data_IF_993829289741
#
_entry.id   IF_993829289741
#
_cell.length_a   1.000
_cell.length_b   1.000
_cell.length_c   1.000
_cell.angle_alpha   90.00
_cell.angle_beta   90.00
_cell.angle_gamma   90.00
#
_symmetry.space_group_name_H-M   'P 1'
#
loop_
_entity.id
_entity.type
_entity.pdbx_description
1 polymer ?
#
# COMPACT_ATOMS: atom_id res chain seq x y z
N UNK A 1 -16.04 -11.47 10.66
CA UNK A 1 -15.04 -10.79 11.64
C UNK A 1 -14.69 -9.13 11.63
N UNK A 2 -13.88 -8.95 10.68
CA UNK A 2 -13.05 -7.51 10.57
C UNK A 2 -14.29 -6.75 10.10
N UNK A 3 -15.23 -6.59 9.40
CA UNK A 3 -16.17 -5.57 9.58
C UNK A 3 -17.51 -5.27 10.57
N UNK A 4 -17.32 -5.78 11.50
CA UNK A 4 -17.55 -5.84 12.53
C UNK A 4 -16.50 -5.27 13.72
N UNK A 5 -15.09 -5.65 13.65
CA UNK A 5 -14.00 -4.95 14.57
C UNK A 5 -14.17 -3.45 14.14
N UNK A 6 -14.44 -3.50 12.75
CA UNK A 6 -14.18 -1.58 12.05
C UNK A 6 -15.14 -0.87 12.29
N UNK A 7 -16.47 -1.36 12.66
CA UNK A 7 -18.28 -0.81 12.65
C UNK A 7 -17.93 0.20 14.05
N UNK A 8 -17.18 -0.19 15.12
CA UNK A 8 -16.87 1.26 16.26
C UNK A 8 -15.59 1.80 15.94
N UNK A 9 -16.19 3.64 15.93
CA UNK A 9 -15.38 4.70 15.71
C UNK A 9 -13.84 4.39 16.49
N UNK A 10 -14.29 4.82 17.80
CA UNK A 10 -13.10 4.52 18.74
C UNK A 10 -11.42 3.79 18.15
N UNK A 11 -12.19 2.01 17.48
CA UNK A 11 -11.25 1.63 16.91
C UNK A 11 -10.84 1.85 15.64
N UNK A 12 -11.34 2.49 14.88
CA UNK A 12 -11.22 3.15 13.78
C UNK A 12 -10.40 4.05 13.82
N UNK A 13 -10.28 5.16 15.11
CA UNK A 13 -9.52 6.26 15.48
C UNK A 13 -7.97 5.52 15.95
N UNK A 14 -8.32 4.38 16.72
CA UNK A 14 -6.97 3.55 17.03
C UNK A 14 -6.10 3.49 15.97
N UNK A 15 -6.81 2.68 15.07
CA UNK A 15 -6.27 2.49 14.04
C UNK A 15 -5.24 3.66 13.00
N UNK A 16 -6.08 4.64 12.83
CA UNK A 16 -5.98 6.00 11.68
C UNK A 16 -4.50 6.49 12.92
N UNK A 17 -4.62 6.86 14.31
CA UNK A 17 -3.63 7.10 14.96
C UNK A 17 -2.04 5.80 15.07
N UNK A 18 -2.63 4.90 15.00
CA UNK A 18 -1.45 3.31 14.71
C UNK A 18 -1.07 3.15 13.62
N UNK A 19 -1.68 3.57 12.80
CA UNK A 19 -0.98 3.76 11.12
C UNK A 19 -0.02 4.83 10.88
N UNK A 20 0.29 5.81 11.53
CA UNK A 20 1.01 6.61 11.50
C UNK A 20 2.55 6.49 12.17
N UNK A 21 2.16 6.21 13.68
CA UNK A 21 3.17 5.72 14.57
C UNK A 21 3.04 4.85 15.12
N UNK A 22 3.81 4.16 16.05
CA UNK A 22 3.79 2.80 17.22
C UNK A 22 3.63 3.84 18.80
N UNK A 23 2.65 3.23 19.40
CA UNK A 23 2.41 4.03 20.61
C UNK A 23 2.31 3.05 21.77
N UNK A 24 3.04 3.66 23.03
CA UNK A 24 2.16 2.78 24.03
C UNK A 24 0.94 2.93 24.10
N UNK A 25 0.08 1.70 25.10
CA UNK A 25 -1.30 1.71 25.44
C UNK A 25 -1.36 3.23 26.04
N UNK A 26 -1.01 3.82 27.22
CA UNK A 26 -1.55 4.47 27.76
C UNK A 26 -0.87 6.36 27.34
N UNK A 27 -0.42 6.38 25.91
CA UNK A 27 -0.15 7.26 25.60
C UNK A 27 -1.15 7.27 23.86
N UNK A 28 -1.86 5.88 23.74
CA UNK A 28 -2.66 5.46 22.62
C UNK A 28 -4.16 6.07 23.29
N UNK A 29 -4.00 5.68 25.21
CA UNK A 29 -5.08 5.99 25.73
C UNK A 29 -5.32 7.50 25.88
N UNK A 30 -4.50 8.22 26.26
CA UNK A 30 -4.44 9.71 26.14
C UNK A 30 -4.95 10.54 25.00
N UNK A 31 -4.30 10.56 23.85
CA UNK A 31 -4.58 10.80 22.86
C UNK A 31 -6.06 10.60 22.11
N UNK A 32 -6.37 9.27 22.36
CA UNK A 32 -8.25 9.16 22.05
C UNK A 32 -9.21 9.88 23.63
N UNK A 33 -8.77 10.48 24.67
CA UNK A 33 -9.41 10.71 25.45
C UNK A 33 -10.01 10.21 26.22
N UNK A 34 -9.86 8.92 26.39
CA UNK A 34 -10.21 7.36 26.86
C UNK A 34 -9.68 7.06 28.00
N UNK A 35 -9.60 5.84 28.90
CA UNK A 35 -8.85 5.24 30.07
C UNK A 35 -8.58 4.41 29.44
N UNK A 36 -7.30 3.77 29.85
CA UNK A 36 -6.39 3.17 29.71
C UNK A 36 -7.09 1.34 29.45
N UNK A 37 -7.52 0.87 30.67
CA UNK A 37 -8.87 -0.31 30.54
C UNK A 37 -9.46 -0.09 29.44
N UNK A 38 -10.24 0.69 29.32
CA UNK A 38 -10.82 0.92 27.64
C UNK A 38 -10.38 0.57 26.55
N UNK A 39 -8.99 1.56 26.62
CA UNK A 39 -8.38 1.43 25.51
C UNK A 39 -7.98 -0.02 25.20
N UNK A 40 -7.38 -0.77 26.27
CA UNK A 40 -6.60 -2.20 26.16
C UNK A 40 -8.03 -3.32 26.01
N UNK A 41 -9.04 -3.12 26.34
CA UNK A 41 -9.93 -4.06 25.44
C UNK A 41 -10.40 -3.69 24.24
N UNK A 42 -10.04 -2.42 23.63
CA UNK A 42 -10.22 -2.13 22.27
C UNK A 42 -8.72 -2.70 21.26
N UNK A 43 -8.04 -2.53 22.08
CA UNK A 43 -6.43 -3.34 21.60
C UNK A 43 -6.20 -4.67 21.35
N UNK A 44 -7.21 -5.29 22.30
CA UNK A 44 -7.61 -6.37 22.62
C UNK A 44 -8.00 -7.33 21.24
N UNK A 45 -9.14 -6.80 21.19
CA UNK A 45 -10.78 -6.95 19.90
C UNK A 45 -10.00 -6.59 18.04
N UNK A 46 -8.64 -5.88 18.55
CA UNK A 46 -7.75 -5.24 17.24
C UNK A 46 -7.11 -6.26 17.00
N UNK A 47 -6.34 -7.00 17.98
CA UNK A 47 -5.30 -7.78 17.95
C UNK A 47 -6.04 -9.30 17.91
N UNK A 48 -6.91 -9.61 17.99
CA UNK A 48 -7.99 -11.02 17.78
C UNK A 48 -8.28 -11.12 16.45
N UNK A 49 -8.35 -9.85 15.74
CA UNK A 49 -9.24 -9.21 14.18
C UNK A 49 -7.57 -9.52 13.34
N UNK A 50 -6.55 -9.55 14.08
CA UNK A 50 -5.00 -8.89 13.27
C UNK A 50 -5.22 -7.95 12.92
N UNK A 51 -5.66 -6.57 13.05
CA UNK A 51 -5.80 -5.59 12.50
C UNK A 51 -4.78 -4.57 13.30
N UNK A 52 -4.06 -5.40 14.60
CA UNK A 52 -2.91 -4.48 15.59
C UNK A 52 -2.23 -5.19 15.82
N UNK A 53 -1.09 -4.57 16.15
CA UNK A 53 -0.01 -6.10 16.37
C UNK A 53 0.99 -5.37 17.73
N UNK A 54 0.93 -6.22 19.06
CA UNK A 54 1.48 -5.59 19.91
C UNK A 54 3.13 -6.29 20.22
N UNK A 55 4.05 -5.32 20.22
CA UNK A 55 5.35 -5.73 20.59
C UNK A 55 5.69 -5.36 22.57
N UNK A 56 5.91 -6.38 23.31
CA UNK A 56 6.54 -6.81 24.34
C UNK A 56 7.68 -5.94 24.61
N UNK A 57 7.91 -5.18 25.86
CA UNK A 57 9.51 -4.02 26.15
C UNK A 57 9.65 -4.62 27.57
N UNK A 58 10.30 -5.65 28.06
CA UNK A 58 9.70 -5.92 29.62
C UNK A 58 8.52 -5.74 30.01
N UNK A 59 7.72 -4.95 30.67
CA UNK A 59 6.44 -4.20 31.14
C UNK A 59 5.97 -3.30 30.17
N UNK A 60 6.45 -3.03 29.32
CA UNK A 60 5.29 -2.02 28.40
C UNK A 60 4.93 -2.78 27.55
N UNK A 61 3.61 -2.01 26.53
CA UNK A 61 3.49 -2.88 25.31
C UNK A 61 3.19 -1.59 24.37
N UNK A 62 3.69 -1.70 23.61
CA UNK A 62 4.04 -0.96 22.03
C UNK A 62 3.14 -1.65 21.41
N UNK A 63 1.92 -0.88 20.09
CA UNK A 63 0.89 -1.38 20.00
C UNK A 63 1.43 -0.21 18.15
N UNK A 64 1.17 -1.41 17.06
CA UNK A 64 1.45 -1.01 15.78
C UNK A 64 -0.03 -1.22 14.84
N UNK A 65 -0.35 -1.08 14.22
CA UNK A 65 -1.46 -0.67 12.91
C UNK A 65 -0.70 -2.37 12.23
N UNK A 66 -1.55 -2.94 11.74
CA UNK A 66 -1.37 -3.74 10.77
C UNK A 66 -1.36 -3.84 9.84
N UNK A 67 -1.08 -2.75 8.65
CA UNK A 67 -1.66 -2.09 7.87
C UNK A 67 -1.49 -3.20 6.71
N UNK A 68 -0.52 -4.58 6.61
CA UNK A 68 -0.38 -5.37 5.60
C UNK A 68 -2.05 -6.07 5.57
N UNK A 69 -2.86 -6.70 6.44
CA UNK A 69 -3.91 -6.89 7.03
C UNK A 69 -5.00 -6.20 6.52
N UNK A 70 -4.54 -5.07 6.65
CA UNK A 70 -6.06 -3.98 5.80
C UNK A 70 -5.76 -4.42 4.41
N UNK A 71 -4.29 -4.34 3.63
CA UNK A 71 -4.59 -4.10 2.60
C UNK A 71 -4.78 -5.91 2.08
N UNK A 72 -4.69 -6.97 2.33
CA UNK A 72 -4.78 -7.88 1.86
C UNK A 72 -5.95 -8.06 1.93
N UNK A 73 -7.10 -7.81 3.02
CA UNK A 73 -8.52 -7.74 3.04
C UNK A 73 -9.38 -6.92 2.02
N UNK A 74 -8.67 -5.68 1.29
CA UNK A 74 -9.04 -4.89 0.47
C UNK A 74 -8.42 -5.44 -0.73
N UNK A 75 -7.37 -6.18 -1.20
CA UNK A 75 -7.47 -6.73 -2.39
C UNK A 75 -8.58 -7.98 -3.00
N UNK A 76 -8.71 -8.54 -1.78
CA UNK A 76 -10.06 -9.14 -1.89
C UNK A 76 -11.43 -8.75 -2.70
N UNK A 77 -11.16 -7.09 -2.83
CA UNK A 77 -12.27 -6.46 -3.21
C UNK A 77 -11.60 -5.90 -4.76
N UNK A 78 -9.97 -6.02 -4.93
CA UNK A 78 -9.68 -5.48 -5.92
C UNK A 78 -10.40 -6.97 -7.44
N UNK A 79 -10.56 -6.56 -8.52
CA UNK A 79 -10.99 -6.39 -9.88
C UNK A 79 -9.84 -7.29 -10.52
N UNK A 80 -9.87 -8.18 -10.49
CA UNK A 80 -8.87 -9.23 -11.63
C UNK A 80 -9.40 -9.56 -12.68
N UNK A 81 -8.51 -8.90 -13.83
CA UNK A 81 -8.72 -8.66 -15.27
C UNK A 81 -7.72 -9.99 -16.13
N UNK A 82 -9.13 -10.73 -16.54
CA UNK A 82 -8.33 -11.91 -17.87
C UNK A 82 -8.19 -10.86 -18.95
N UNK A 83 -6.89 -10.87 -19.48
CA UNK A 83 -6.94 -10.18 -21.12
C UNK A 83 -6.13 -11.45 -21.76
N UNK A 84 -6.61 -11.54 -23.02
CA UNK A 84 -6.32 -12.47 -24.18
C UNK A 84 -5.62 -11.45 -25.36
N UNK A 85 -4.19 -11.42 -25.25
CA UNK A 85 -3.16 -10.82 -26.08
C UNK A 85 -2.06 -11.61 -27.11
N UNK A 86 -2.22 -11.10 -28.02
CA UNK A 86 -1.25 -12.12 -28.91
C UNK A 86 0.08 -12.27 -28.38
N UNK A 87 0.96 -13.40 -28.75
CA UNK A 87 1.68 -13.46 -28.13
C UNK A 87 2.86 -12.64 -28.78
N UNK A 88 3.93 -11.98 -27.79
CA UNK A 88 4.94 -11.30 -28.29
C UNK A 88 4.32 -9.08 -27.93
N UNK A 89 3.13 -9.32 -27.39
CA UNK A 89 2.45 -7.85 -26.82
C UNK A 89 3.45 -7.22 -25.93
N UNK A 90 3.30 -6.45 -25.58
CA UNK A 90 4.23 -5.61 -24.53
C UNK A 90 3.05 -5.52 -23.11
N UNK A 91 3.87 -4.86 -22.34
CA UNK A 91 3.09 -4.92 -20.73
C UNK A 91 2.89 -3.33 -21.72
N UNK A 92 3.32 -2.27 -22.29
CA UNK A 92 2.45 -0.99 -22.52
C UNK A 92 1.40 -1.65 -23.24
N UNK A 93 0.93 -2.60 -24.22
CA UNK A 93 0.28 -2.61 -24.98
C UNK A 93 -0.98 -3.85 -24.26
N UNK A 94 -0.75 -4.57 -23.39
CA UNK A 94 -1.37 -4.91 -21.95
C UNK A 94 -2.47 -4.06 -21.08
N UNK A 95 -1.78 -3.35 -20.62
CA UNK A 95 -2.01 -2.12 -19.87
C UNK A 95 -2.78 -1.13 -20.39
N UNK A 96 -2.75 -0.73 -21.93
CA UNK A 96 -4.04 0.01 -22.63
C UNK A 96 -4.96 -0.71 -23.05
N UNK A 97 -4.96 -2.00 -22.89
CA UNK A 97 -6.71 -2.67 -22.66
C UNK A 97 -7.13 -2.60 -21.39
N UNK A 98 -6.72 -2.30 -20.08
CA UNK A 98 -7.04 -2.08 -19.11
C UNK A 98 -7.76 -0.77 -18.87
N UNK A 99 -8.88 -0.85 -18.38
CA UNK A 99 -9.93 0.60 -18.32
C UNK A 99 -9.00 1.05 -16.53
N UNK A 100 -9.16 2.41 -16.58
CA UNK A 100 -8.62 2.77 -15.23
C UNK A 100 -7.30 3.19 -15.16
N UNK A 101 -6.42 2.27 -16.11
CA UNK A 101 -4.97 2.91 -16.22
C UNK A 101 -4.50 3.60 -16.91
N UNK A 102 -4.01 4.47 -16.55
CA UNK A 102 -3.35 5.43 -17.22
C UNK A 102 -1.33 5.51 -17.03
N UNK A 103 -0.78 5.48 -18.53
CA UNK A 103 0.11 5.80 -18.49
C UNK A 103 1.09 6.88 -19.15
N UNK A 104 2.04 7.76 -18.62
CA UNK A 104 2.73 8.37 -19.57
C UNK A 104 4.30 8.68 -19.72
N UNK A 105 4.71 8.86 -20.79
CA UNK A 105 5.97 8.84 -21.11
C UNK A 105 6.56 10.11 -20.72
N UNK A 106 8.19 9.32 -19.99
CA UNK A 106 8.69 10.92 -18.88
C UNK A 106 9.83 10.28 -19.94
N UNK A 107 10.60 10.59 -20.58
CA UNK A 107 12.02 10.56 -21.95
C UNK A 107 11.72 9.25 -22.39
N UNK A 108 12.51 8.56 -22.33
CA UNK A 108 12.81 7.14 -22.81
C UNK A 108 11.55 5.92 -22.14
N UNK A 109 11.29 6.22 -21.02
CA UNK A 109 10.46 5.19 -20.10
C UNK A 109 8.77 5.76 -19.84
N UNK A 110 8.24 4.74 -19.90
CA UNK A 110 6.49 4.88 -19.57
C UNK A 110 6.30 4.61 -17.79
N UNK A 111 5.38 5.42 -17.29
CA UNK A 111 4.98 5.18 -15.99
C UNK A 111 3.79 4.97 -15.98
N UNK A 112 3.20 3.97 -14.94
CA UNK A 112 1.57 4.48 -14.15
C UNK A 112 1.62 5.38 -14.03
N UNK A 113 0.40 6.50 -14.16
CA UNK A 113 0.45 7.88 -13.10
C UNK A 113 -0.60 7.52 -12.74
N UNK A 114 -1.11 6.96 -12.80
CA UNK A 114 -3.16 6.86 -12.27
C UNK A 114 -3.07 5.29 -12.21
N UNK A 115 -4.48 4.60 -11.23
CA UNK A 115 -4.97 3.83 -11.44
C UNK A 115 -6.73 4.08 -10.81
N UNK A 116 -7.30 3.94 -11.67
CA UNK A 116 -8.91 4.05 -11.62
C UNK A 116 -9.25 5.31 -10.49
N UNK A 117 -8.38 6.38 -11.01
CA UNK A 117 -8.52 7.87 -10.62
C UNK A 117 -7.74 8.24 -9.54
N UNK A 118 -6.97 7.11 -8.59
CA UNK A 118 -5.97 7.38 -7.98
C UNK A 118 -4.79 7.72 -8.35
N UNK A 119 -4.23 9.01 -8.29
CA UNK A 119 -2.77 9.71 -8.71
C UNK A 119 -1.53 8.96 -8.37
N UNK A 120 -0.68 8.57 -8.83
CA UNK A 120 0.83 8.31 -8.00
C UNK A 120 2.07 7.75 -9.37
N UNK A 121 2.97 7.14 -9.07
CA UNK A 121 4.02 6.02 -9.79
C UNK A 121 3.48 5.11 -9.22
N UNK A 122 3.23 4.02 -9.92
CA UNK A 122 3.19 2.43 -9.59
C UNK A 122 4.45 1.30 -10.40
N UNK A 123 4.80 0.71 -9.94
CA UNK A 123 5.59 -0.24 -10.71
C UNK A 123 4.95 -1.53 -10.73
N UNK A 124 5.07 -1.97 -12.07
CA UNK A 124 4.99 -3.29 -12.55
C UNK A 124 5.74 -4.55 -12.27
N UNK A 125 4.87 -5.84 -11.63
CA UNK A 125 5.90 -7.13 -11.25
C UNK A 125 5.17 -7.88 -12.45
N UNK A 126 5.97 -8.81 -12.67
CA UNK A 126 5.60 -9.92 -14.07
C UNK A 126 5.91 -11.09 -13.11
N UNK A 127 5.14 -11.98 -12.99
CA UNK A 127 5.22 -13.34 -12.21
C UNK A 127 6.50 -13.10 -10.93
N UNK A 128 5.75 -11.57 -10.04
CA UNK A 128 6.23 -11.48 -9.10
C UNK A 128 7.72 -10.46 -8.92
N UNK A 129 8.43 -10.58 -9.79
CA UNK A 129 9.62 -9.91 -10.87
C UNK A 129 9.59 -8.80 -10.96
N UNK A 130 9.99 -7.50 -10.95
CA UNK A 130 10.24 -5.86 -11.32
C UNK A 130 11.52 -6.47 -12.32
N UNK A 131 10.65 -5.93 -13.93
CA UNK A 131 11.20 -6.07 -14.98
C UNK A 131 12.38 -4.84 -15.19
N UNK A 132 13.65 -5.24 -15.67
CA UNK A 132 14.89 -4.12 -15.57
C UNK A 132 14.96 -3.50 -17.01
N UNK A 133 14.13 -3.53 -17.84
CA UNK A 133 13.96 -2.74 -18.92
C UNK A 133 12.01 -1.90 -19.15
N UNK A 134 12.08 -0.99 -19.77
CA UNK A 134 10.77 -0.32 -19.97
C UNK A 134 9.56 -1.36 -20.43
N UNK A 135 8.33 -1.19 -20.30
CA UNK A 135 7.09 -1.79 -20.26
C UNK A 135 6.70 -1.93 -21.91
N UNK A 136 7.38 -1.10 -22.87
CA UNK A 136 7.52 -1.21 -23.79
C UNK A 136 8.17 -1.98 -24.77
N UNK A 137 9.35 -2.16 -23.92
CA UNK A 137 10.60 -3.37 -24.50
C UNK A 137 10.25 -5.16 -24.39
N UNK A 138 9.76 -4.91 -22.97
CA UNK A 138 9.39 -6.48 -22.29
C UNK A 138 7.76 -7.01 -22.89
N UNK A 139 8.30 -8.22 -23.97
CA UNK A 139 7.42 -8.80 -24.59
C UNK A 139 6.75 -10.37 -23.84
N UNK A 140 5.51 -10.48 -23.98
CA UNK A 140 4.56 -11.33 -22.79
C UNK A 140 4.70 -12.57 -24.25
N UNK A 141 5.55 -13.54 -23.50
CA UNK A 141 5.90 -14.57 -24.55
C UNK A 141 4.89 -15.72 -24.10
N UNK A 142 4.35 -15.75 -22.82
CA UNK A 142 4.21 -17.10 -21.91
C UNK A 142 3.05 -16.42 -21.05
N UNK A 143 1.65 -16.80 -20.75
CA UNK A 143 1.25 -16.75 -19.53
C UNK A 143 1.72 -15.86 -18.65
N UNK A 144 1.71 -15.22 -18.14
CA UNK A 144 2.08 -14.46 -17.32
C UNK A 144 0.77 -13.38 -15.92
N UNK A 145 1.62 -13.27 -14.92
CA UNK A 145 0.51 -12.41 -13.99
C UNK A 145 0.81 -11.27 -13.94
N UNK A 146 0.59 -10.10 -14.07
CA UNK A 146 0.95 -8.48 -13.73
C UNK A 146 0.43 -8.38 -12.57
N UNK A 147 0.95 -7.12 -12.10
CA UNK A 147 0.87 -6.98 -10.60
C UNK A 147 0.83 -5.39 -10.84
N UNK A 148 0.38 -4.38 -10.45
CA UNK A 148 0.66 -3.16 -10.33
C UNK A 148 0.63 -2.68 -8.89
N UNK A 149 2.02 -1.86 -8.30
CA UNK A 149 1.85 -1.84 -7.19
C UNK A 149 2.37 -0.12 -7.15
N UNK A 150 1.46 0.34 -6.41
CA UNK A 150 1.71 2.03 -5.93
C UNK A 150 3.49 2.12 -5.24
N UNK A 151 3.95 3.02 -6.02
CA UNK A 151 5.30 3.91 -4.71
C UNK A 151 4.60 4.53 -4.20
N UNK A 152 5.19 4.45 -2.37
CA UNK A 152 5.17 5.27 -1.80
C UNK A 152 6.10 5.74 -1.56
N UNK A 153 6.50 7.09 -1.35
CA UNK A 153 8.06 7.68 -0.78
C UNK A 153 7.97 7.43 0.63
N UNK A 154 9.08 6.63 1.06
CA UNK A 154 9.22 5.86 2.36
C UNK A 154 10.22 7.38 2.41
N UNK A 155 10.96 8.01 2.28
CA UNK A 155 12.09 9.03 2.52
C UNK A 155 11.93 10.07 1.72
N UNK A 156 11.71 11.58 1.89
CA UNK A 156 11.98 12.49 0.95
C UNK A 156 13.31 13.37 0.97
N UNK A 157 13.77 13.42 0.35
CA UNK A 157 15.14 14.31 0.27
C UNK A 157 15.54 15.35 -0.85
N UNK A 158 15.80 16.30 -0.09
CA UNK A 158 15.51 17.66 -0.63
C UNK A 158 17.29 17.89 -1.10
N UNK A 159 17.73 18.26 -2.21
CA UNK A 159 18.99 18.91 -2.70
C UNK A 159 18.64 19.95 -3.63
N UNK A 160 19.38 20.88 -3.14
CA UNK A 160 19.86 22.58 -3.55
C UNK A 160 21.16 22.56 -4.06
N UNK A 161 21.11 22.40 -6.00
CA UNK A 161 22.28 22.87 -6.51
C UNK A 161 22.67 23.61 -7.04
N UNK A 162 23.83 24.33 -6.32
CA UNK A 162 24.60 25.18 -7.08
C UNK A 162 25.29 25.72 -8.11
N UNK A 163 25.29 26.02 -9.26
CA UNK A 163 26.21 25.44 -10.04
C UNK A 163 26.76 26.37 -10.17
N UNK A 164 28.18 26.39 -10.14
CA UNK A 164 29.42 27.64 -10.50
C UNK A 164 29.08 28.20 -11.89
N UNK A 165 29.18 29.33 -12.15
CA UNK A 165 29.23 30.44 -13.10
C UNK A 165 30.71 29.66 -13.86
N UNK A 166 30.98 29.80 -14.95
CA UNK A 166 32.06 29.24 -15.55
C UNK A 166 33.17 30.53 -15.33
#
# INVERSE_FOLDING_TARGET
>A
AMFKTLSSETRREMLRLLAKEEMHISGLAKELGISVPVTARHAKILEESGLLERKKFGKTHVLKANLNKIYEALDAFSESFELRLPKGSSILDALKEVSGVKVERIGDREFVTSIDGEEGYYIYEVNGSTPNVSMNKFLLNKNSKIELKKLVPIKRKEMRIKIKSS
#
